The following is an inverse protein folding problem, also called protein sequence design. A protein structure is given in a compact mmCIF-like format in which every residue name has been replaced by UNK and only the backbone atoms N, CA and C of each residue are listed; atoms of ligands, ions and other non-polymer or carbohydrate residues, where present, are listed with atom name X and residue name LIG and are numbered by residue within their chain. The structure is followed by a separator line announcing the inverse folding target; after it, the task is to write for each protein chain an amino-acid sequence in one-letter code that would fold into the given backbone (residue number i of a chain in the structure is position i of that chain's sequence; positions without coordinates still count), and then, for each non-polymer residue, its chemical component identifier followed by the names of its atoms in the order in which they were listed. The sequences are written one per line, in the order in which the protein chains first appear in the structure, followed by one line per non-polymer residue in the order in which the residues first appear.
data_IF_950082510087
#
_entry.id   IF_950082510087
#
_cell.length_a   1.000
_cell.length_b   1.000
_cell.length_c   1.000
_cell.angle_alpha   90.00
_cell.angle_beta   90.00
_cell.angle_gamma   90.00
#
_symmetry.space_group_name_H-M   'P 1'
#
loop_
_entity.id
_entity.type
_entity.pdbx_description
1 polymer ?
#
# COMPACT_ATOMS: atom_id res chain seq x y z
N UNK A 1 -34.69 -9.29 -20.22
CA UNK A 1 -34.97 -9.26 -18.77
C UNK A 1 -34.70 -10.59 -17.77
N UNK A 2 -33.90 -11.15 -17.79
CA UNK A 2 -33.66 -12.24 -17.24
C UNK A 2 -33.34 -12.14 -15.38
N UNK A 3 -34.36 -13.34 -15.36
CA UNK A 3 -34.67 -13.34 -13.59
C UNK A 3 -33.44 -13.50 -13.18
N UNK A 4 -32.15 -13.90 -13.67
CA UNK A 4 -31.13 -14.28 -13.04
C UNK A 4 -30.24 -13.00 -12.49
N UNK A 5 -29.82 -12.21 -13.45
CA UNK A 5 -29.52 -11.01 -12.59
C UNK A 5 -30.06 -10.59 -11.46
N UNK A 6 -31.13 -10.99 -11.07
CA UNK A 6 -31.37 -10.50 -9.72
C UNK A 6 -30.64 -10.90 -8.72
N UNK A 7 -30.62 -12.08 -8.86
CA UNK A 7 -29.94 -12.46 -7.40
C UNK A 7 -28.34 -12.59 -7.28
N UNK A 8 -27.61 -11.69 -8.42
CA UNK A 8 -26.33 -11.42 -8.36
C UNK A 8 -25.79 -10.27 -8.15
N UNK A 9 -27.08 -9.04 -8.23
CA UNK A 9 -26.66 -7.77 -7.70
C UNK A 9 -26.24 -7.39 -6.50
N UNK A 10 -26.42 -8.10 -5.24
CA UNK A 10 -26.07 -8.29 -4.09
C UNK A 10 -24.40 -7.91 -4.25
N UNK A 11 -23.52 -8.41 -5.23
CA UNK A 11 -21.88 -8.51 -5.07
C UNK A 11 -21.54 -7.37 -5.95
N UNK A 12 -22.59 -6.82 -7.14
CA UNK A 12 -21.93 -5.92 -7.78
C UNK A 12 -21.95 -4.13 -7.12
N UNK A 13 -21.00 -3.44 -7.48
CA UNK A 13 -20.59 -1.95 -7.45
C UNK A 13 -22.02 -1.56 -7.59
N UNK A 14 -22.27 -1.00 -6.36
CA UNK A 14 -23.78 0.02 -6.91
C UNK A 14 -23.73 1.49 -6.73
N UNK A 15 -22.67 2.19 -6.92
CA UNK A 15 -22.36 3.26 -7.42
C UNK A 15 -21.48 3.50 -8.55
N UNK A 16 -21.74 3.44 -9.83
CA UNK A 16 -21.44 3.16 -11.18
C UNK A 16 -21.24 4.49 -11.38
N UNK A 17 -20.57 5.42 -11.24
CA UNK A 17 -19.96 6.58 -11.23
C UNK A 17 -20.68 6.82 -13.04
N UNK A 18 -20.29 6.06 -14.16
CA UNK A 18 -20.65 6.20 -15.35
C UNK A 18 -21.38 5.94 -16.11
N UNK A 19 -22.25 4.90 -15.45
CA UNK A 19 -23.00 4.10 -15.43
C UNK A 19 -24.64 3.51 -14.88
N UNK A 20 -25.22 5.27 -14.27
CA UNK A 20 -26.09 5.29 -13.58
C UNK A 20 -26.90 5.64 -14.78
N UNK A 21 -27.87 6.08 -15.11
CA UNK A 21 -28.63 6.67 -16.14
C UNK A 21 -29.90 7.44 -15.48
N UNK A 22 -29.12 8.55 -14.73
CA UNK A 22 -29.58 10.04 -14.93
C UNK A 22 -29.19 10.78 -15.60
N UNK A 23 -30.04 11.72 -16.08
CA UNK A 23 -29.89 13.43 -17.55
C UNK A 23 -28.48 13.97 -16.94
N UNK A 24 -28.02 13.89 -15.52
CA UNK A 24 -27.42 14.61 -14.79
C UNK A 24 -25.88 13.99 -15.27
N UNK A 25 -25.71 13.06 -15.57
CA UNK A 25 -24.47 11.68 -15.62
C UNK A 25 -24.09 12.02 -17.47
N UNK A 26 -24.57 12.21 -17.90
CA UNK A 26 -24.32 12.38 -19.26
C UNK A 26 -23.37 13.36 -19.52
N UNK A 27 -23.23 15.04 -18.53
CA UNK A 27 -22.03 16.01 -18.15
C UNK A 27 -20.93 15.59 -17.39
N UNK A 28 -20.89 14.06 -16.50
CA UNK A 28 -19.26 13.80 -15.99
C UNK A 28 -18.60 14.24 -16.68
N UNK A 29 -17.42 15.03 -16.48
CA UNK A 29 -16.00 14.57 -16.67
C UNK A 29 -15.49 13.32 -17.18
N UNK A 30 -15.18 13.48 -18.84
CA UNK A 30 -14.59 11.90 -18.75
C UNK A 30 -15.51 10.90 -18.90
N UNK A 31 -16.66 11.15 -19.48
CA UNK A 31 -18.03 9.74 -19.67
C UNK A 31 -17.67 9.21 -20.96
N UNK A 32 -17.16 10.26 -22.57
CA UNK A 32 -16.85 9.54 -23.13
C UNK A 32 -15.94 8.74 -23.85
N UNK A 33 -14.81 8.78 -22.46
CA UNK A 33 -13.57 7.86 -22.53
C UNK A 33 -14.15 6.97 -21.72
N UNK A 34 -14.81 7.16 -20.83
CA UNK A 34 -15.33 5.84 -20.15
C UNK A 34 -15.77 4.87 -20.99
N UNK A 35 -16.95 5.45 -22.17
CA UNK A 35 -17.49 4.66 -22.68
C UNK A 35 -16.63 3.78 -24.14
N UNK A 36 -15.65 4.77 -24.39
CA UNK A 36 -14.07 4.10 -25.64
C UNK A 36 -13.68 3.44 -25.24
N UNK A 37 -13.24 3.69 -23.41
CA UNK A 37 -12.59 2.70 -22.82
C UNK A 37 -13.34 1.02 -22.67
N UNK A 38 -14.02 0.86 -22.19
CA UNK A 38 -15.14 0.27 -22.26
C UNK A 38 -15.53 -0.89 -23.47
N UNK A 39 -15.51 0.11 -24.55
CA UNK A 39 -15.37 -0.97 -26.07
C UNK A 39 -13.78 -1.59 -26.26
N UNK A 40 -12.91 -0.32 -25.88
CA UNK A 40 -11.71 -0.95 -25.79
C UNK A 40 -11.19 -2.19 -25.05
N UNK A 41 -11.90 -2.22 -24.01
CA UNK A 41 -11.00 -3.51 -23.18
C UNK A 41 -12.35 -4.26 -23.28
N UNK A 42 -13.64 -4.32 -23.47
CA UNK A 42 -13.78 -5.73 -24.42
C UNK A 42 -13.61 -6.37 -25.37
N UNK A 43 -12.94 -5.93 -26.57
CA UNK A 43 -12.04 -5.97 -27.52
C UNK A 43 -10.81 -6.35 -27.23
N UNK A 44 -10.26 -6.66 -26.19
CA UNK A 44 -9.21 -7.59 -25.94
C UNK A 44 -8.08 -6.67 -25.85
N UNK A 45 -8.38 -5.14 -25.87
CA UNK A 45 -7.37 -4.43 -26.11
C UNK A 45 -5.65 -4.26 -25.53
N UNK A 46 -4.66 -3.47 -25.79
CA UNK A 46 -3.43 -3.76 -25.11
C UNK A 46 -3.59 -2.57 -23.80
N UNK A 47 -2.43 -2.82 -23.15
CA UNK A 47 -2.43 -1.44 -22.57
C UNK A 47 -1.96 -0.55 -22.68
N UNK A 48 -0.95 -0.15 -24.13
CA UNK A 48 -1.06 1.18 -25.00
C UNK A 48 -2.17 1.37 -25.78
N UNK A 49 -2.84 0.81 -26.19
CA UNK A 49 -4.96 1.09 -27.02
C UNK A 49 -5.61 1.63 -25.38
N UNK A 50 -5.14 0.80 -24.09
CA UNK A 50 -6.24 1.35 -23.10
C UNK A 50 -5.66 3.20 -22.94
N UNK A 51 -4.08 3.40 -22.79
CA UNK A 51 -3.20 4.53 -22.94
C UNK A 51 -3.64 5.60 -23.59
N UNK A 52 -4.09 5.22 -24.99
CA UNK A 52 -4.16 6.33 -25.81
C UNK A 52 -5.80 6.78 -25.52
N UNK A 53 -6.64 6.34 -25.00
CA UNK A 53 -8.19 6.39 -25.11
C UNK A 53 -7.66 7.60 -24.06
N UNK A 54 -7.41 7.33 -22.67
CA UNK A 54 -6.88 8.34 -21.84
C UNK A 54 -5.93 9.57 -21.95
N UNK A 55 -5.12 9.72 -23.15
CA UNK A 55 -4.43 10.82 -23.48
C UNK A 55 -5.06 12.20 -23.53
N UNK A 56 -5.31 12.27 -23.90
CA UNK A 56 -6.44 13.70 -24.02
C UNK A 56 -7.87 13.88 -23.33
N UNK A 57 -7.91 13.15 -21.97
CA UNK A 57 -8.10 13.61 -20.46
C UNK A 57 -8.19 15.45 -20.29
N UNK A 58 -9.01 16.10 -19.69
CA UNK A 58 -8.12 17.42 -18.87
C UNK A 58 -7.65 16.77 -17.88
N UNK A 59 -6.58 17.76 -17.51
CA UNK A 59 -6.03 17.42 -16.16
C UNK A 59 -6.60 18.14 -14.97
N UNK A 60 -7.67 18.06 -14.36
CA UNK A 60 -8.37 19.31 -13.18
C UNK A 60 -7.19 19.59 -11.95
N UNK A 61 -6.44 19.36 -11.88
CA UNK A 61 -5.41 20.30 -11.20
C UNK A 61 -4.53 21.06 -11.85
N UNK A 62 -4.18 20.89 -13.33
CA UNK A 62 -3.31 22.15 -14.11
C UNK A 62 -4.27 23.20 -13.90
N UNK A 63 -6.08 22.87 -14.11
CA UNK A 63 -6.61 23.79 -14.15
C UNK A 63 -6.67 24.34 -13.04
N UNK A 64 -6.55 23.96 -11.96
CA UNK A 64 -6.59 24.71 -10.28
C UNK A 64 -5.45 25.37 -10.20
N UNK A 65 -4.46 24.67 -10.56
CA UNK A 65 -3.06 25.71 -10.30
C UNK A 65 -2.45 26.82 -10.79
N UNK A 66 -3.56 26.75 -12.24
CA UNK A 66 -3.36 28.11 -12.87
C UNK A 66 -3.55 29.12 -12.40
N UNK A 67 -4.47 29.43 -11.35
CA UNK A 67 -4.60 30.50 -10.22
C UNK A 67 -3.60 31.17 -9.45
N UNK A 68 -2.75 30.03 -9.39
CA UNK A 68 -1.97 30.36 -8.38
C UNK A 68 -0.58 30.51 -9.07
N UNK A 69 0.40 31.70 -8.39
CA UNK A 69 1.49 31.88 -9.31
C UNK A 69 2.86 30.76 -9.50
N UNK A 70 2.68 29.79 -8.66
CA UNK A 70 3.91 28.53 -8.48
C UNK A 70 2.90 27.33 -8.81
N UNK A 71 2.98 27.25 -10.33
CA UNK A 71 2.49 26.36 -11.38
C UNK A 71 3.46 24.85 -12.21
N UNK A 72 4.02 24.66 -10.92
CA UNK A 72 4.57 22.95 -10.90
C UNK A 72 3.30 22.10 -11.46
N UNK A 73 4.07 21.93 -12.45
CA UNK A 73 3.17 20.54 -13.59
C UNK A 73 2.48 19.85 -12.49
N UNK A 74 1.68 19.65 -12.33
CA UNK A 74 0.76 18.13 -11.29
C UNK A 74 1.18 17.23 -11.48
N UNK A 75 1.65 16.58 -10.55
CA UNK A 75 2.33 15.30 -10.49
C UNK A 75 1.56 13.76 -11.22
N UNK A 76 0.46 14.26 -11.56
CA UNK A 76 -0.62 13.15 -11.66
C UNK A 76 -1.62 13.73 -12.47
N UNK A 77 -2.73 13.21 -13.12
CA UNK A 77 -4.11 13.24 -13.74
C UNK A 77 -4.80 12.72 -12.97
N UNK A 78 -6.01 13.23 -12.16
CA UNK A 78 -6.92 12.55 -11.46
C UNK A 78 -8.05 12.03 -12.35
N UNK A 79 -8.10 12.39 -12.93
CA UNK A 79 -9.48 12.44 -14.42
C UNK A 79 -9.15 10.81 -14.85
N UNK A 80 -7.81 11.00 -15.47
CA UNK A 80 -6.96 9.84 -16.21
C UNK A 80 -7.76 8.31 -15.00
N UNK A 81 -6.78 8.76 -14.05
CA UNK A 81 -6.79 7.83 -12.68
C UNK A 81 -8.39 7.12 -12.55
N UNK A 82 -9.53 8.37 -12.40
CA UNK A 82 -10.83 8.54 -11.99
C UNK A 82 -11.53 7.20 -13.56
N UNK A 83 -11.40 7.85 -14.72
CA UNK A 83 -11.91 6.85 -15.81
C UNK A 83 -11.10 5.53 -15.28
N UNK A 84 -10.09 5.47 -15.47
CA UNK A 84 -9.54 3.79 -15.63
C UNK A 84 -9.83 2.73 -15.10
N UNK A 85 -9.90 3.53 -13.75
CA UNK A 85 -9.68 2.54 -12.86
C UNK A 85 -11.25 1.99 -12.08
N UNK A 86 -12.52 3.18 -12.27
CA UNK A 86 -13.61 2.84 -12.11
C UNK A 86 -13.89 2.19 -13.56
N UNK A 87 -13.65 2.32 -15.05
CA UNK A 87 -14.11 1.50 -16.05
C UNK A 87 -13.54 0.10 -15.52
N UNK A 88 -12.31 -0.12 -15.27
CA UNK A 88 -11.48 -1.50 -15.48
C UNK A 88 -12.30 -2.38 -14.53
N UNK A 89 -12.36 -2.04 -13.47
CA UNK A 89 -12.79 -2.76 -11.93
C UNK A 89 -14.17 -2.89 -11.98
N UNK A 90 -15.08 -1.71 -12.78
CA UNK A 90 -16.85 -2.21 -13.04
C UNK A 90 -16.93 -2.88 -14.31
N UNK A 91 -15.70 -3.76 -15.11
CA UNK A 91 -15.62 -4.83 -16.21
C UNK A 91 -15.30 -5.68 -15.12
N UNK A 92 -14.32 -5.91 -14.45
CA UNK A 92 -14.02 -6.57 -13.57
C UNK A 92 -14.68 -7.31 -12.59
N UNK A 93 -15.70 -6.79 -12.59
CA UNK A 93 -17.11 -6.64 -11.10
C UNK A 93 -17.51 -8.33 -10.90
N UNK A 94 -17.38 -9.14 -11.88
CA UNK A 94 -18.42 -10.43 -11.61
C UNK A 94 -17.64 -11.29 -10.80
N UNK A 95 -16.31 -11.66 -10.47
CA UNK A 95 -16.02 -12.03 -9.37
C UNK A 95 -14.49 -11.54 -9.18
N UNK A 96 -13.70 -11.89 -7.92
CA UNK A 96 -12.50 -11.60 -7.35
C UNK A 96 -11.77 -12.09 -8.14
N UNK A 97 -11.42 -12.66 -8.76
CA UNK A 97 -10.22 -13.46 -9.70
C UNK A 97 -10.74 -12.73 -10.63
N UNK A 98 -12.01 -11.89 -11.20
CA UNK A 98 -12.26 -11.33 -12.87
C UNK A 98 -11.43 -9.91 -12.58
N UNK A 99 -11.42 -9.26 -11.15
CA UNK A 99 -10.93 -7.80 -11.08
C UNK A 99 -9.59 -8.24 -11.10
N UNK A 100 -8.84 -9.41 -10.16
CA UNK A 100 -7.64 -10.05 -10.32
C UNK A 100 -6.81 -10.07 -12.01
N UNK A 101 -7.87 -10.65 -12.61
CA UNK A 101 -7.04 -10.69 -14.03
C UNK A 101 -7.35 -9.44 -15.04
N UNK A 102 -7.77 -8.66 -14.30
CA UNK A 102 -8.28 -7.30 -15.09
C UNK A 102 -6.68 -6.48 -14.65
N UNK A 103 -6.44 -6.46 -13.02
CA UNK A 103 -5.62 -5.72 -12.61
C UNK A 103 -4.21 -6.63 -12.99
N UNK A 104 -4.38 -7.19 -13.04
CA UNK A 104 -2.72 -8.32 -13.72
C UNK A 104 -2.71 -8.00 -15.30
N UNK A 105 -3.73 -7.77 -16.16
CA UNK A 105 -3.56 -7.69 -17.53
C UNK A 105 -3.26 -6.22 -17.96
N UNK A 106 -3.61 -5.07 -17.13
CA UNK A 106 -3.43 -3.40 -17.20
C UNK A 106 -2.08 -2.93 -16.12
N UNK A 107 -1.77 -4.34 -15.63
CA UNK A 107 -0.70 -3.44 -14.67
C UNK A 107 0.18 -2.48 -15.25
N UNK A 108 0.49 -2.53 -16.39
CA UNK A 108 1.55 -1.50 -16.91
C UNK A 108 0.97 -0.62 -16.89
N UNK A 109 -0.33 -0.11 -16.91
CA UNK A 109 -1.18 1.07 -17.29
C UNK A 109 -1.27 1.59 -15.86
N UNK A 110 -1.65 0.47 -14.83
CA UNK A 110 -1.22 0.95 -13.50
C UNK A 110 -0.21 1.53 -12.89
N UNK A 111 1.24 1.43 -13.24
CA UNK A 111 2.43 1.39 -12.85
C UNK A 111 2.27 3.36 -13.81
N UNK A 112 1.99 3.73 -14.78
CA UNK A 112 1.82 4.59 -15.53
C UNK A 112 1.34 5.82 -14.49
N UNK A 113 0.07 5.43 -14.33
CA UNK A 113 -0.61 6.14 -13.69
C UNK A 113 -0.45 6.52 -12.06
N UNK A 114 0.06 5.57 -11.30
CA UNK A 114 0.46 5.58 -10.34
C UNK A 114 1.44 5.81 -9.73
N UNK A 115 2.36 6.39 -10.89
CA UNK A 115 3.92 7.25 -10.13
C UNK A 115 3.87 7.66 -8.89
N UNK A 116 2.95 8.74 -9.02
CA UNK A 116 3.34 9.27 -7.49
C UNK A 116 2.65 9.21 -6.34
N UNK A 117 2.85 9.08 -4.74
CA UNK A 117 1.86 8.71 -3.98
C UNK A 117 0.42 9.22 -3.91
N UNK A 118 0.46 10.53 -4.47
CA UNK A 118 -0.85 11.17 -4.31
C UNK A 118 -1.65 10.67 -5.53
N UNK A 119 -0.79 9.63 -6.85
CA UNK A 119 -1.72 9.24 -8.00
C UNK A 119 -2.22 7.79 -7.72
N UNK A 120 -1.18 7.23 -6.36
CA UNK A 120 -1.51 5.88 -5.92
C UNK A 120 -2.77 5.99 -4.66
N UNK A 121 -2.72 6.95 -3.99
CA UNK A 121 -3.99 7.41 -2.98
C UNK A 121 -5.31 7.67 -3.93
N UNK A 122 -5.16 8.51 -4.94
CA UNK A 122 -6.08 8.67 -5.96
C UNK A 122 -6.63 7.25 -6.83
N UNK A 123 -5.52 6.15 -6.73
CA UNK A 123 -6.00 5.25 -7.36
C UNK A 123 -7.11 4.38 -6.11
N UNK A 124 -6.84 4.25 -5.07
CA UNK A 124 -6.90 3.80 -3.22
C UNK A 124 -8.41 4.16 -3.17
N UNK A 125 -8.64 5.58 -3.49
CA UNK A 125 -10.30 6.40 -3.34
C UNK A 125 -10.96 5.92 -4.88
N UNK A 126 -10.34 5.34 -5.98
CA UNK A 126 -11.51 5.22 -6.64
C UNK A 126 -12.00 3.70 -6.61
N UNK A 127 -11.06 2.93 -6.02
CA UNK A 127 -11.22 1.75 -5.03
C UNK A 127 -12.54 1.41 -4.27
N UNK A 128 -12.18 2.84 -3.19
CA UNK A 128 -12.77 2.73 -2.39
C UNK A 128 -14.28 3.10 -2.70
N UNK A 129 -14.72 4.39 -3.84
CA UNK A 129 -15.79 4.76 -3.68
C UNK A 129 -16.42 3.88 -5.01
N UNK A 130 -16.02 3.04 -5.56
CA UNK A 130 -16.38 1.86 -6.16
C UNK A 130 -16.57 0.95 -5.29
N UNK A 131 -16.29 0.32 -4.21
CA UNK A 131 -16.58 -1.14 -3.47
C UNK A 131 -17.20 -0.69 -2.05
N UNK A 132 -17.40 0.99 -1.71
CA UNK A 132 -17.93 1.39 -0.33
C UNK A 132 -18.36 0.51 0.07
N UNK A 133 -19.29 -0.32 -0.31
CA UNK A 133 -20.25 -1.52 0.23
C UNK A 133 -19.82 -3.07 0.25
N UNK A 134 -18.65 -3.18 -0.22
CA UNK A 134 -18.33 -4.21 -0.13
C UNK A 134 -17.03 -4.53 0.47
N UNK A 135 -16.85 -4.52 1.79
CA UNK A 135 -16.02 -4.34 2.31
C UNK A 135 -14.42 -5.48 2.17
N UNK A 136 -15.27 -6.36 2.16
CA UNK A 136 -13.92 -7.78 1.56
C UNK A 136 -13.69 -7.44 0.32
N UNK A 137 -14.23 -6.88 -0.47
CA UNK A 137 -13.46 -6.76 -2.10
C UNK A 137 -12.15 -5.65 -2.15
N UNK A 138 -12.99 -4.25 -1.15
CA UNK A 138 -11.96 -3.25 -0.88
C UNK A 138 -10.63 -4.11 -0.22
N UNK A 139 -10.93 -4.73 0.95
CA UNK A 139 -9.20 -5.61 1.26
C UNK A 139 -8.78 -6.55 0.24
N UNK A 140 -9.45 -7.27 -0.33
CA UNK A 140 -8.15 -8.05 -1.83
C UNK A 140 -8.12 -7.04 -2.59
N UNK A 141 -8.46 -6.29 -3.33
CA UNK A 141 -7.95 -5.25 -4.21
C UNK A 141 -6.77 -4.71 -3.73
N UNK A 142 -6.90 -4.03 -2.41
CA UNK A 142 -5.84 -2.98 -1.60
C UNK A 142 -4.57 -4.25 -1.82
N UNK A 143 -5.12 -5.50 -1.01
CA UNK A 143 -4.21 -6.61 -0.79
C UNK A 143 -3.23 -6.90 -2.30
N UNK A 144 -4.13 -6.99 -3.61
CA UNK A 144 -3.83 -7.24 -4.73
C UNK A 144 -2.60 -6.30 -5.29
N UNK A 145 -3.31 -4.75 -4.75
CA UNK A 145 -2.36 -3.71 -5.46
C UNK A 145 -0.95 -3.22 -4.75
N UNK A 146 -0.80 -4.14 -3.59
CA UNK A 146 0.57 -3.62 -2.60
C UNK A 146 1.08 -4.88 -3.07
N UNK A 147 0.57 -5.93 -3.58
CA UNK A 147 1.45 -7.21 -3.82
C UNK A 147 2.05 -7.27 -5.30
N UNK A 148 1.29 -6.54 -6.02
CA UNK A 148 1.81 -6.39 -7.49
C UNK A 148 2.09 -4.60 -7.40
N UNK A 149 2.82 -4.07 -6.48
CA UNK A 149 3.60 -2.89 -6.78
C UNK A 149 2.99 -1.64 -7.46
N UNK A 150 1.51 -1.65 -7.40
CA UNK A 150 0.53 -0.68 -7.78
C UNK A 150 0.87 0.45 -6.43
N UNK A 151 0.13 0.19 -5.79
CA UNK A 151 0.68 1.20 -4.39
C UNK A 151 1.84 0.59 -3.58
N UNK A 152 2.30 1.35 -2.87
CA UNK A 152 2.96 1.41 -1.52
C UNK A 152 1.76 1.09 -0.33
N UNK A 153 2.95 0.81 0.68
CA UNK A 153 2.26 0.65 2.25
C UNK A 153 1.81 2.25 2.62
N UNK A 154 3.28 2.97 2.74
CA UNK A 154 2.86 4.49 2.89
C UNK A 154 1.79 5.49 2.34
N UNK A 155 1.21 4.63 1.13
CA UNK A 155 0.26 5.40 0.26
C UNK A 155 -0.90 4.76 0.76
N UNK A 156 -1.07 3.53 1.32
CA UNK A 156 -2.19 3.03 1.83
C UNK A 156 -2.25 3.47 3.70
N UNK A 157 -1.78 3.97 3.91
CA UNK A 157 -1.46 4.21 5.48
C UNK A 157 -2.11 5.63 5.49
N UNK A 158 -1.37 6.60 4.22
CA UNK A 158 -1.76 8.25 3.86
C UNK A 158 -3.67 8.33 3.78
N UNK A 159 -3.76 7.18 2.95
CA UNK A 159 -5.40 6.96 2.36
C UNK A 159 -6.23 6.46 3.98
N UNK A 160 -5.92 5.83 4.67
CA UNK A 160 -6.99 5.02 5.56
C UNK A 160 -7.19 6.35 6.76
N UNK A 161 -6.44 7.62 6.89
CA UNK A 161 -6.51 8.47 7.46
C UNK A 161 -6.67 9.62 6.96
N UNK A 162 -7.44 9.61 5.78
CA UNK A 162 -7.50 10.93 4.69
C UNK A 162 -9.10 11.26 5.64
N UNK A 163 -9.29 13.13 5.53
CA UNK A 163 -10.28 13.31 5.98
C UNK A 163 -11.65 12.64 5.05
N UNK A 164 -11.34 11.94 3.87
CA UNK A 164 -12.52 11.39 3.29
C UNK A 164 -13.01 9.98 3.99
N UNK A 165 -11.95 9.13 4.73
CA UNK A 165 -12.31 7.76 5.58
C UNK A 165 -12.24 8.21 6.73
N UNK A 166 -12.62 9.61 7.66
CA UNK A 166 -13.05 9.87 8.38
C UNK A 166 -14.40 9.65 9.25
N UNK A 167 -15.65 9.54 8.15
CA UNK A 167 -16.86 8.93 8.45
C UNK A 167 -16.76 7.89 8.89
N UNK A 168 -15.73 6.80 8.38
CA UNK A 168 -15.89 4.99 8.17
C UNK A 168 -14.66 4.91 8.79
N UNK A 169 -14.15 5.58 10.07
CA UNK A 169 -12.50 5.30 10.32
C UNK A 169 -13.01 4.57 11.73
N UNK A 170 -14.54 4.43 12.56
CA UNK A 170 -14.44 3.43 13.65
C UNK A 170 -15.12 1.79 12.49
N UNK A 171 -14.50 1.55 11.54
CA UNK A 171 -15.52 0.50 11.00
C UNK A 171 -14.65 -0.57 10.79
N UNK A 172 -14.69 -1.10 11.37
CA UNK A 172 -13.54 -3.08 11.50
C UNK A 172 -12.42 -3.19 10.30
N UNK A 173 -13.36 -3.36 9.02
CA UNK A 173 -12.40 -3.45 7.52
C UNK A 173 -10.72 -2.59 7.50
N UNK A 174 -11.32 -1.08 7.97
CA UNK A 174 -10.02 0.05 7.35
C UNK A 174 -9.36 -0.60 8.36
N UNK A 175 -9.50 -1.16 9.76
CA UNK A 175 -7.85 -1.77 10.83
C UNK A 175 -7.47 -2.91 9.77
N UNK A 176 -8.33 -3.59 9.08
CA UNK A 176 -8.03 -5.32 8.73
C UNK A 176 -6.38 -4.48 7.52
N UNK A 177 -7.60 -3.44 6.91
CA UNK A 177 -6.68 -3.20 5.99
C UNK A 177 -5.01 -2.55 6.67
N UNK A 178 -5.42 -1.98 7.17
CA UNK A 178 -3.58 -0.96 8.29
C UNK A 178 -3.09 -2.31 8.64
N UNK A 179 -3.74 -3.48 9.55
CA UNK A 179 -2.50 -4.36 9.81
C UNK A 179 -2.24 -5.67 8.54
N UNK A 180 -3.34 -5.55 7.56
CA UNK A 180 -2.68 -6.30 6.59
C UNK A 180 -1.87 -5.63 5.83
N UNK A 181 -1.66 -4.67 5.71
CA UNK A 181 -0.74 -3.56 5.63
C UNK A 181 0.49 -3.90 6.14
N UNK A 182 0.81 -3.62 7.21
CA UNK A 182 2.09 -3.20 8.20
C UNK A 182 2.48 -4.56 8.20
N UNK A 183 1.26 -6.21 8.46
CA UNK A 183 1.99 -7.57 8.40
C UNK A 183 2.56 -8.10 6.85
N UNK A 184 2.68 -7.38 6.00
CA UNK A 184 3.06 -7.14 4.60
C UNK A 184 4.40 -7.00 4.58
N UNK A 185 4.59 -5.44 5.34
CA UNK A 185 5.77 -4.83 5.22
C UNK A 185 6.58 -5.81 5.64
N UNK A 186 6.20 -6.33 7.47
CA UNK A 186 6.89 -7.03 8.27
C UNK A 186 7.52 -7.99 7.45
N UNK A 187 6.44 -8.94 6.75
CA UNK A 187 6.62 -10.19 6.36
C UNK A 187 8.26 -9.54 5.37
N UNK A 188 8.23 -8.42 4.23
CA UNK A 188 8.72 -8.64 3.11
C UNK A 188 10.06 -8.09 3.74
N UNK A 189 10.19 -7.32 5.11
CA UNK A 189 11.94 -7.32 5.78
C UNK A 189 11.96 -8.73 6.17
N UNK A 190 11.12 -9.47 6.75
CA UNK A 190 11.96 -10.37 7.49
C UNK A 190 12.21 -11.70 6.02
N UNK A 191 11.62 -11.74 5.20
CA UNK A 191 11.75 -12.17 3.66
C UNK A 191 13.29 -12.09 3.29
N UNK A 192 13.68 -10.67 2.84
CA UNK A 192 15.15 -10.23 2.30
C UNK A 192 16.15 -10.61 3.68
N UNK A 193 15.96 -10.07 5.02
CA UNK A 193 16.39 -10.55 6.07
C UNK A 193 16.99 -12.24 5.84
N UNK A 194 16.16 -13.07 5.82
CA UNK A 194 16.53 -14.45 5.64
C UNK A 194 16.74 -14.85 4.36
N UNK A 195 16.78 -14.01 2.93
CA UNK A 195 17.12 -14.65 1.93
C UNK A 195 18.98 -13.56 1.64
N UNK A 196 18.86 -12.73 2.79
CA UNK A 196 20.49 -12.63 2.84
C UNK A 196 21.43 -13.18 3.95
N UNK A 197 20.79 -13.63 4.85
CA UNK A 197 21.66 -14.11 6.12
C UNK A 197 22.16 -15.42 5.19
N UNK A 198 21.17 -16.43 4.34
CA UNK A 198 21.30 -17.90 3.51
C UNK A 198 22.50 -17.64 2.74
N UNK A 199 22.40 -16.25 1.78
CA UNK A 199 23.40 -15.92 1.21
C UNK A 199 24.81 -16.02 1.51
N UNK A 200 24.72 -14.67 2.83
CA UNK A 200 26.11 -14.56 3.82
C UNK A 200 26.71 -16.00 4.28
N UNK A 201 25.78 -17.26 4.33
CA UNK A 201 26.27 -18.44 5.18
C UNK A 201 27.02 -19.19 3.90
N UNK A 202 26.27 -18.91 2.76
CA UNK A 202 26.44 -19.38 1.49
C UNK A 202 28.12 -19.19 0.74
N UNK A 203 27.91 -17.90 0.84
CA UNK A 203 29.46 -17.51 0.73
C UNK A 203 30.80 -17.44 1.32
N UNK A 204 30.36 -17.96 2.76
CA UNK A 204 31.50 -18.08 3.83
C UNK A 204 32.02 -19.92 3.40
N UNK A 205 31.30 -20.38 3.63
CA UNK A 205 31.06 -21.78 3.22
C UNK A 205 32.02 -22.30 1.89
N UNK A 206 31.69 -21.24 1.10
CA UNK A 206 32.17 -21.36 -0.14
C UNK A 206 34.16 -21.09 -0.03
N UNK A 207 34.16 -20.15 0.75
CA UNK A 207 35.83 -19.54 1.05
C UNK A 207 36.16 -20.77 2.00
N UNK A 208 35.55 -21.16 2.80
CA UNK A 208 36.30 -22.27 3.80
C UNK A 208 36.59 -23.81 2.88
N UNK A 209 35.77 -23.72 1.97
CA UNK A 209 35.71 -24.93 1.42
C UNK A 209 37.07 -24.86 -0.08
N UNK A 210 37.39 -23.86 -0.20
CA UNK A 210 38.40 -22.97 -1.33
C UNK A 210 40.01 -23.04 -0.15
N UNK A 211 39.94 -22.93 0.79
CA UNK A 211 40.80 -22.74 1.70
C UNK A 211 41.82 -23.92 2.07
N UNK A 212 40.44 -25.00 2.34
CA UNK A 212 41.18 -26.28 2.49
C UNK A 212 41.67 -27.31 1.44
N UNK A 213 41.40 -26.67 -0.02
CA UNK A 213 41.81 -27.10 -0.73
C UNK A 213 43.71 -26.88 -1.38
N UNK A 214 44.06 -26.07 -0.31
CA UNK A 214 45.15 -25.61 -1.31
C UNK A 214 46.18 -26.27 0.22
N UNK A 215 45.85 -26.80 1.28
CA UNK A 215 46.86 -27.28 2.17
C UNK A 215 47.33 -29.07 1.61
N UNK A 216 46.53 -29.48 0.93
CA UNK A 216 46.82 -31.15 1.04
C UNK A 216 47.17 -31.09 -0.77
N UNK A 217 48.37 -29.98 -0.98
CA UNK A 217 49.25 -29.67 -2.55
C UNK A 217 50.69 -30.21 -2.34
N UNK A 218 51.12 -31.10 -1.75
CA UNK A 218 52.06 -31.81 -1.48
C UNK A 218 52.08 -33.61 -1.09
N UNK A 219 51.38 -34.02 -1.84
CA UNK A 219 51.71 -35.69 -1.90
C UNK A 219 50.29 -36.48 -2.41
N UNK A 220 50.79 -36.92 -3.83
CA UNK A 220 50.37 -38.32 -4.35
C UNK A 220 49.67 -38.21 -5.26
N UNK A 221 49.24 -38.56 -6.47
CA UNK A 221 48.29 -38.67 -7.65
C UNK A 221 47.35 -39.70 -7.00
N UNK A 222 46.17 -39.67 -7.37
CA UNK A 222 45.25 -40.27 -8.16
C UNK A 222 43.99 -40.07 -8.54
N UNK A 223 43.78 -40.08 -9.63
CA UNK A 223 41.86 -40.74 -9.71
C UNK A 223 40.62 -39.81 -8.92
N UNK A 224 39.36 -39.33 -9.80
CA UNK A 224 38.59 -39.02 -10.02
C UNK A 224 37.97 -37.74 -9.66
N UNK A 225 37.64 -37.06 -11.21
CA UNK A 225 36.81 -35.88 -11.72
C UNK A 225 35.40 -35.73 -11.13
N UNK A 226 35.21 -35.75 -9.99
CA UNK A 226 33.76 -35.97 -9.39
C UNK A 226 33.40 -34.60 -9.88
N UNK A 227 32.90 -34.20 -11.03
CA UNK A 227 32.30 -32.81 -11.41
C UNK A 227 30.92 -32.24 -10.77
N UNK A 228 31.58 -31.54 -9.16
CA UNK A 228 30.99 -31.09 -8.27
C UNK A 228 29.92 -30.03 -9.30
N UNK A 229 28.64 -30.10 -9.15
CA UNK A 229 27.60 -29.05 -9.55
C UNK A 229 27.72 -27.87 -9.14
N UNK A 230 28.18 -26.86 -9.39
CA UNK A 230 28.65 -25.93 -9.30
C UNK A 230 27.09 -24.90 -8.72
N UNK A 231 26.72 -25.63 -7.82
CA UNK A 231 25.83 -24.47 -7.27
C UNK A 231 26.44 -22.91 -7.32
N UNK A 232 25.85 -22.28 -7.93
CA UNK A 232 26.40 -20.57 -8.75
C UNK A 232 26.68 -20.05 -6.67
N UNK A 233 28.06 -20.17 -6.83
CA UNK A 233 28.41 -19.13 -5.50
C UNK A 233 27.60 -18.05 -5.55
N UNK A 234 26.99 -17.10 -4.61
CA UNK A 234 26.29 -15.46 -5.05
C UNK A 234 27.79 -14.79 -4.83
N UNK A 235 27.99 -14.26 -5.89
CA UNK A 235 28.82 -13.04 -5.85
C UNK A 235 28.97 -12.13 -5.00
N UNK A 236 30.13 -11.53 -4.49
CA UNK A 236 30.39 -10.35 -3.52
C UNK A 236 29.40 -9.20 -3.58
N UNK A 237 29.41 -8.72 -5.40
CA UNK A 237 28.25 -7.98 -5.63
C UNK A 237 26.85 -7.98 -5.15
N UNK A 238 26.59 -9.62 -5.38
CA UNK A 238 25.26 -9.69 -5.47
C UNK A 238 24.66 -9.45 -3.72
N UNK A 239 25.44 -10.14 -2.96
CA UNK A 239 25.11 -10.00 -1.73
C UNK A 239 25.31 -8.62 -1.47
N UNK A 240 26.02 -7.93 -1.60
CA UNK A 240 26.18 -6.24 -1.54
C UNK A 240 24.54 -5.48 -2.12
N UNK A 241 24.38 -6.13 -3.23
CA UNK A 241 22.82 -5.91 -3.55
C UNK A 241 21.47 -6.36 -3.34
N UNK A 242 21.59 -7.75 -2.20
CA UNK A 242 20.66 -7.61 -1.73
C UNK A 242 20.43 -7.01 0.09
N UNK A 243 21.97 -6.62 0.71
CA UNK A 243 21.66 -5.61 1.80
C UNK A 243 21.25 -4.31 1.53
N UNK A 244 21.87 -3.70 0.58
CA UNK A 244 20.92 -2.49 -0.17
C UNK A 244 19.34 -2.44 0.11
N UNK A 245 18.63 -3.68 -1.04
CA UNK A 245 17.58 -4.22 -0.78
C UNK A 245 17.10 -4.11 0.47
N UNK A 246 17.89 -4.39 1.45
CA UNK A 246 17.01 -4.77 2.81
C UNK A 246 17.23 -3.49 3.32
N UNK A 247 18.30 -2.90 3.96
CA UNK A 247 18.22 -1.11 4.24
C UNK A 247 17.36 -0.57 3.55
N UNK A 248 16.54 -0.75 2.11
CA UNK A 248 15.86 0.36 1.88
C UNK A 248 14.22 -0.75 2.25
N UNK A 249 14.50 -1.69 2.46
CA UNK A 249 13.20 -2.37 3.00
C UNK A 249 12.76 -1.83 4.76
N UNK A 250 14.00 -1.73 5.30
CA UNK A 250 14.11 -1.44 6.61
C UNK A 250 13.50 0.61 6.86
N UNK A 251 14.23 1.19 5.93
CA UNK A 251 13.74 2.44 5.55
C UNK A 251 12.18 2.88 5.47
N UNK A 252 12.03 1.57 4.36
CA UNK A 252 9.87 1.99 4.24
C UNK A 252 9.48 0.97 5.26
N UNK A 253 9.82 0.36 5.83
CA UNK A 253 8.90 0.07 7.17
C UNK A 253 8.98 0.79 8.37
N UNK A 254 10.21 1.71 8.98
CA UNK A 254 10.33 2.87 9.73
C UNK A 254 9.26 3.97 9.36
N UNK A 255 9.49 4.14 8.08
CA UNK A 255 8.65 5.32 7.27
C UNK A 255 7.45 5.15 7.25
N UNK A 256 6.77 3.62 7.07
CA UNK A 256 5.60 3.09 7.36
C UNK A 256 4.83 3.23 9.20
N UNK A 257 5.65 3.12 9.98
CA UNK A 257 4.93 3.13 11.16
C UNK A 257 5.09 4.44 11.59
N UNK A 258 6.23 5.14 11.35
CA UNK A 258 6.26 6.83 11.21
C UNK A 258 4.97 7.52 11.21
N UNK A 259 4.81 7.48 10.21
CA UNK A 259 3.31 7.85 8.89
C UNK A 259 2.00 7.57 9.85
N UNK A 260 2.13 6.05 10.50
CA UNK A 260 1.16 5.53 11.62
C UNK A 260 0.54 6.27 12.60
N UNK A 261 1.76 6.29 13.30
CA UNK A 261 1.76 7.00 14.70
C UNK A 261 1.42 8.45 14.74
N UNK A 262 2.10 9.14 13.24
CA UNK A 262 2.72 10.67 13.31
C UNK A 262 0.77 11.11 12.73
N UNK A 263 -0.03 10.30 12.48
CA UNK A 263 -1.67 10.14 11.57
C UNK A 263 -2.30 9.93 12.88
N UNK A 264 -2.23 8.91 13.57
CA UNK A 264 -2.91 9.00 15.27
C UNK A 264 -2.99 9.54 15.97
N UNK A 265 -1.67 10.66 16.56
CA UNK A 265 -1.23 11.29 17.12
C UNK A 265 -1.92 12.95 16.63
N UNK A 266 -2.02 13.09 15.30
CA UNK A 266 -2.53 14.04 14.58
C UNK A 266 -4.16 14.07 14.90
N UNK A 267 -4.77 13.19 14.88
CA UNK A 267 -6.40 13.08 14.90
C UNK A 267 -6.68 13.18 16.43
N UNK A 268 -6.09 12.45 17.15
CA UNK A 268 -6.36 12.53 18.66
C UNK A 268 -6.31 13.55 19.12
N UNK A 269 -4.56 14.35 18.71
CA UNK A 269 -5.16 16.04 19.56
C UNK A 269 -6.04 16.91 18.91
N UNK A 270 -6.18 16.40 17.93
CA UNK A 270 -7.17 17.45 17.51
C UNK A 270 -8.51 16.91 17.73
N UNK A 271 -8.96 15.91 17.95
CA UNK A 271 -10.06 15.81 19.00
C UNK A 271 -10.40 16.11 20.35
N UNK A 272 -9.05 16.15 21.20
CA UNK A 272 -8.52 16.79 22.47
C UNK A 272 -8.59 18.11 22.54
N UNK A 273 -8.04 19.06 21.42
CA UNK A 273 -7.73 20.68 21.39
C UNK A 273 -9.56 20.44 21.29
N UNK A 274 -10.52 19.89 20.52
CA UNK A 274 -11.76 20.09 19.95
C UNK A 274 -12.82 20.36 21.27
N UNK A 275 -12.42 19.14 21.80
CA UNK A 275 -13.27 18.83 23.40
C UNK A 275 -12.70 20.11 24.15
N UNK A 276 -11.53 20.54 24.46
CA UNK A 276 -11.49 21.26 25.45
C UNK A 276 -12.19 22.38 24.93
N UNK A 277 -11.64 22.75 23.64
CA UNK A 277 -12.20 24.41 23.40
C UNK A 277 -13.87 24.62 23.35
N UNK A 278 -14.23 22.78 23.13
CA UNK A 278 -16.02 22.80 23.09
C UNK A 278 -16.55 22.70 24.74
N UNK A 279 -15.31 22.69 25.95
CA UNK A 279 -15.71 22.65 27.24
C UNK A 279 -17.03 20.96 27.14
N UNK A 280 -15.88 20.01 26.23
CA UNK A 280 -16.79 18.68 25.93
C UNK A 280 -15.88 17.83 26.87
N UNK A 281 -16.62 16.68 27.53
CA UNK A 281 -15.80 15.17 27.58
C UNK A 281 -15.05 15.05 26.19
N UNK A 282 -13.93 14.45 26.33
CA UNK A 282 -12.63 13.95 25.27
C UNK A 282 -13.05 12.18 24.96
N UNK A 283 -13.72 11.66 26.70
CA UNK A 283 -14.38 10.38 26.40
C UNK A 283 -15.74 9.48 25.77
N UNK A 284 -15.36 10.41 24.00
CA UNK A 284 -16.35 9.77 23.42
C UNK A 284 -16.21 8.22 22.67
N UNK A 285 -17.09 7.86 22.18
CA UNK A 285 -17.37 6.44 21.38
C UNK A 285 -16.02 6.35 20.12
N UNK A 286 -15.85 7.11 19.62
CA UNK A 286 -14.90 7.52 18.75
C UNK A 286 -13.49 7.64 18.82
N UNK A 287 -13.11 8.43 20.27
CA UNK A 287 -12.36 8.55 20.57
C UNK A 287 -11.56 6.94 21.67
N UNK A 288 -12.67 6.36 22.34
CA UNK A 288 -12.15 5.28 22.52
C UNK A 288 -11.79 4.36 21.80
N UNK A 289 -12.48 4.41 20.44
CA UNK A 289 -12.23 2.95 19.84
C UNK A 289 -10.47 3.79 19.39
N UNK A 290 -10.48 5.08 18.65
CA UNK A 290 -9.22 5.26 18.27
C UNK A 290 -8.14 5.06 19.08
N UNK A 291 -8.33 5.14 20.42
CA UNK A 291 -7.31 4.98 21.12
C UNK A 291 -6.48 3.34 20.88
N UNK A 292 -8.00 2.56 21.02
CA UNK A 292 -7.96 1.19 21.42
C UNK A 292 -7.47 1.11 20.07
N UNK A 293 -7.19 1.32 18.59
CA UNK A 293 -6.74 0.85 17.83
C UNK A 293 -5.23 1.10 17.22
N UNK A 294 -4.72 2.51 18.45
CA UNK A 294 -3.27 2.87 18.67
C UNK A 294 -2.96 1.69 19.45
N UNK A 295 -3.27 1.51 20.18
CA UNK A 295 -2.75 0.43 21.52
C UNK A 295 -2.47 -1.07 20.45
N UNK A 296 -3.56 -1.21 19.66
CA UNK A 296 -4.01 -2.49 19.08
C UNK A 296 -2.54 -2.64 17.71
N UNK A 297 -1.92 -1.13 17.49
CA UNK A 297 -0.67 -1.22 16.39
C UNK A 297 0.34 -1.21 17.79
N UNK A 298 0.65 -0.98 18.66
CA UNK A 298 1.41 -1.45 19.77
C UNK A 298 1.78 -2.55 19.84
N UNK A 299 0.96 -3.21 20.42
CA UNK A 299 0.74 -4.76 20.67
C UNK A 299 0.49 -5.86 19.84
N UNK A 300 0.33 -5.47 18.47
CA UNK A 300 0.06 -6.73 17.23
C UNK A 300 1.57 -6.44 16.71
N UNK A 301 2.71 -5.54 16.88
CA UNK A 301 3.65 -5.30 15.71
C UNK A 301 4.56 -4.97 16.82
N UNK A 302 4.60 -5.57 18.20
CA UNK A 302 5.57 -4.94 19.22
C UNK A 302 7.27 -5.03 18.72
N UNK A 303 7.40 -6.80 18.74
CA UNK A 303 8.46 -6.49 17.83
C UNK A 303 9.09 -5.36 16.98
N UNK A 304 8.60 -5.19 16.24
CA UNK A 304 8.99 -4.29 14.87
C UNK A 304 8.92 -2.88 15.31
N UNK A 305 7.70 -2.50 16.20
CA UNK A 305 7.78 -1.28 17.07
C UNK A 305 8.85 -1.29 17.96
N UNK A 306 9.69 -1.78 18.09
CA UNK A 306 9.95 -1.44 19.36
C UNK A 306 11.63 -1.45 19.11
N UNK A 307 11.89 -1.66 17.92
CA UNK A 307 13.36 -1.63 17.45
C UNK A 307 13.51 0.16 16.31
N UNK A 308 12.09 0.71 16.99
CA UNK A 308 12.30 2.19 16.45
C UNK A 308 11.58 3.16 17.47
N UNK A 309 11.83 2.09 19.13
CA UNK A 309 10.97 3.07 20.32
C UNK A 309 11.88 3.97 20.27
N UNK A 310 13.49 4.29 20.27
CA UNK A 310 14.38 5.51 20.20
C UNK A 310 13.37 6.92 19.35
N UNK A 311 13.71 6.51 18.45
CA UNK A 311 13.11 7.12 17.49
C UNK A 311 11.65 7.71 17.19
N UNK A 312 10.65 6.68 17.87
CA UNK A 312 9.62 7.36 18.07
C UNK A 312 9.73 8.27 19.17
N UNK A 313 10.32 8.22 20.48
CA UNK A 313 10.41 8.62 21.68
C UNK A 313 10.68 10.00 21.18
N UNK A 314 11.76 10.16 20.59
CA UNK A 314 12.90 11.00 19.75
C UNK A 314 11.98 12.26 19.07
N UNK A 315 10.71 11.57 18.33
CA UNK A 315 10.35 12.22 16.95
C UNK A 315 9.06 12.66 17.04
N UNK A 316 8.11 11.96 17.68
CA UNK A 316 6.82 11.55 17.83
C UNK A 316 6.17 11.65 19.01
N UNK A 317 5.90 11.55 20.28
CA UNK A 317 5.80 10.61 21.85
C UNK A 317 6.76 11.75 22.82
N UNK A 318 7.17 12.90 22.31
CA UNK A 318 8.00 13.78 23.19
C UNK A 318 7.00 13.98 24.35
N UNK A 319 7.69 14.85 25.28
CA UNK A 319 7.20 15.37 26.59
C UNK A 319 6.40 16.61 26.64
N UNK A 320 5.57 16.99 25.34
CA UNK A 320 4.95 18.19 24.72
C UNK A 320 3.78 17.54 24.23
N UNK A 321 3.93 16.43 24.00
CA UNK A 321 2.66 15.70 23.23
C UNK A 321 1.38 15.51 24.42
N UNK A 322 0.10 15.42 24.56
CA UNK A 322 -0.88 15.36 25.08
C UNK A 322 -0.87 14.35 26.41
N UNK A 323 -1.03 14.28 27.30
CA UNK A 323 -0.84 12.79 28.21
C UNK A 323 -1.66 11.57 28.35
N UNK A 324 -3.32 11.53 27.58
CA UNK A 324 -3.55 10.54 27.03
C UNK A 324 -3.13 10.25 26.22
N UNK A 325 -2.31 10.48 25.05
CA UNK A 325 -1.74 10.13 24.37
C UNK A 325 -0.07 9.20 24.53
N UNK A 326 0.68 10.16 25.37
CA UNK A 326 2.03 9.31 25.49
C UNK A 326 1.58 8.60 26.73
N UNK A 327 0.80 8.65 27.56
CA UNK A 327 0.11 7.18 28.50
C UNK A 327 0.66 6.19 27.35
N UNK A 328 -0.09 6.06 26.43
CA UNK A 328 -0.13 4.59 25.71
C UNK A 328 1.13 4.21 25.19
N UNK A 329 1.65 5.10 24.84
CA UNK A 329 3.22 4.92 24.56
C UNK A 329 4.23 3.97 25.15
N UNK A 330 3.67 5.41 26.62
CA UNK A 330 4.82 4.54 27.98
C UNK A 330 3.97 3.09 28.30
N UNK A 331 2.94 3.45 28.45
CA UNK A 331 2.16 1.74 28.61
C UNK A 331 3.26 0.36 27.52
N UNK A 332 3.08 1.28 26.43
CA UNK A 332 3.73 -0.21 25.62
C UNK A 332 5.39 -0.30 25.87
N UNK A 333 5.82 0.74 26.24
CA UNK A 333 7.85 0.92 26.91
C UNK A 333 7.50 -0.01 27.97
N UNK A 334 6.81 -0.20 28.68
CA UNK A 334 6.62 -0.66 30.29
C UNK A 334 6.19 -2.31 29.85
N UNK A 335 6.17 -2.86 28.84
CA UNK A 335 5.94 -3.97 28.44
C UNK A 335 6.83 -4.79 28.03
N UNK A 336 7.91 -4.02 27.74
CA UNK A 336 9.30 -4.10 27.12
C UNK A 336 10.81 -3.67 27.81
N UNK A 337 10.36 -2.99 29.07
CA UNK A 337 11.27 -2.94 29.86
C UNK A 337 11.47 -3.63 30.99
#
# INVERSE_FOLDING_TARGET
MDVADSLYDGCRPKIRRYWVRTPEDASLPGTEAAHQLVVCVRNKCTAEEALNVLRDLPNPLRDADAQTANAQAAPYNPLKIDVFVQTLLNLGSKSISHSFAAISKFHYVFKILAESEEAQICVLRNVWELWARHPQMVCVLVDKMLKTQIVECSAVATWLFSKKMAPHFTRSYLWEVLHLTIHKMNKHVSKLSGELSEAREALARADSSSSESEEEGAGGATGGTKKKKEGEKPSEEAVERMEERLEAAHMDQKRLFLIVFQRFIMILSEHLVRCDTDARDPDTHWYRSTVGRLRQVFLEHHEQVHKYSSTLETLLFTQDLDPHILDVFHQFVALTA
#
